data_IF_915604701036
#
_entry.id   IF_915604701036
#
_cell.length_a   1.000
_cell.length_b   1.000
_cell.length_c   1.000
_cell.angle_alpha   90.00
_cell.angle_beta   90.00
_cell.angle_gamma   90.00
#
_symmetry.space_group_name_H-M   'P 1'
#
loop_
_entity.id
_entity.type
_entity.pdbx_description
1 polymer ?
#
# COMPACT_ATOMS: atom_id res chain seq x y z
N UNK A 1 23.25 -17.60 -6.03
CA UNK A 1 22.19 -16.99 -6.66
C UNK A 1 21.30 -17.44 -7.42
N UNK A 2 19.84 -17.64 -6.93
CA UNK A 2 19.50 -19.13 -7.29
C UNK A 2 17.63 -18.53 -7.74
N UNK A 3 17.67 -17.58 -8.04
CA UNK A 3 16.78 -17.14 -9.44
C UNK A 3 17.39 -15.45 -9.78
N UNK A 4 16.59 -14.87 -10.73
CA UNK A 4 17.06 -13.55 -11.38
C UNK A 4 16.21 -12.68 -10.70
N UNK A 5 17.01 -11.30 -10.53
CA UNK A 5 15.73 -10.23 -9.53
C UNK A 5 14.90 -9.74 -10.66
N UNK A 6 14.52 -8.54 -10.27
CA UNK A 6 13.83 -7.27 -10.81
C UNK A 6 14.36 -6.00 -10.30
N UNK A 7 14.29 -5.05 -11.13
CA UNK A 7 14.62 -3.36 -10.72
C UNK A 7 13.59 -3.07 -11.74
N UNK A 8 12.51 -2.19 -11.11
CA UNK A 8 11.05 -1.78 -12.26
C UNK A 8 11.40 -0.30 -11.82
N UNK A 9 11.23 0.36 -13.13
CA UNK A 9 11.48 1.52 -13.71
C UNK A 9 10.01 2.23 -12.79
N UNK A 10 10.04 3.52 -12.98
CA UNK A 10 9.32 4.12 -12.38
C UNK A 10 8.51 4.33 -11.17
N UNK A 11 9.21 3.47 -10.37
CA UNK A 11 8.34 2.97 -9.44
C UNK A 11 8.78 3.98 -7.58
N UNK A 12 7.67 4.36 -7.26
CA UNK A 12 7.18 5.37 -6.19
C UNK A 12 7.95 5.17 -4.81
N UNK A 13 8.73 6.27 -4.21
CA UNK A 13 9.17 6.12 -2.52
C UNK A 13 7.51 5.79 -1.64
N UNK A 14 6.54 6.56 -2.33
CA UNK A 14 5.71 6.58 -1.29
C UNK A 14 4.43 5.68 -1.70
N UNK A 15 4.13 4.47 -0.97
CA UNK A 15 2.73 3.20 -1.05
C UNK A 15 1.50 3.80 -1.36
N UNK A 16 0.28 3.40 -1.11
CA UNK A 16 -0.80 3.69 -0.96
C UNK A 16 -0.78 4.95 -0.29
N UNK A 17 -2.18 5.74 -0.62
CA UNK A 17 -2.78 6.67 0.23
C UNK A 17 -3.71 6.56 0.66
N UNK A 18 -4.63 6.95 1.43
CA UNK A 18 -5.89 7.84 2.00
C UNK A 18 -6.29 8.43 0.40
N UNK A 19 -7.32 8.28 0.28
CA UNK A 19 -7.90 9.69 -0.91
C UNK A 19 -9.37 9.83 0.35
N UNK A 20 -9.88 11.23 -0.46
CA UNK A 20 -10.82 11.92 0.37
C UNK A 20 -11.67 12.53 -0.81
N UNK A 21 -13.22 12.44 -0.79
CA UNK A 21 -13.75 12.92 -1.84
C UNK A 21 -14.50 14.19 -1.82
N UNK A 22 -13.50 15.12 -2.37
CA UNK A 22 -13.52 16.46 -2.65
C UNK A 22 -15.02 17.37 -3.18
N UNK A 23 -15.67 16.27 -4.08
CA UNK A 23 -16.64 16.80 -4.46
C UNK A 23 -17.81 17.24 -2.66
N UNK A 24 -17.49 15.73 -1.93
CA UNK A 24 -18.68 16.13 -0.89
C UNK A 24 -18.05 17.22 0.41
N UNK A 25 -16.38 17.32 0.15
CA UNK A 25 -15.70 18.46 0.90
C UNK A 25 -16.53 19.86 0.35
N UNK A 26 -16.75 19.87 -1.13
CA UNK A 26 -17.27 21.16 -1.97
C UNK A 26 -18.85 21.51 -1.35
N UNK A 27 -19.39 20.36 -1.52
CA UNK A 27 -20.92 20.04 -1.01
C UNK A 27 -21.56 20.82 0.28
N UNK A 28 -20.77 20.48 1.06
CA UNK A 28 -20.82 20.86 2.60
C UNK A 28 -20.15 22.02 2.84
N UNK A 29 -19.11 22.57 2.05
CA UNK A 29 -18.28 23.95 2.17
C UNK A 29 -17.51 23.64 3.22
N UNK A 30 -16.67 22.51 3.32
CA UNK A 30 -15.90 21.80 4.26
C UNK A 30 -14.47 22.64 3.70
N UNK A 31 -13.57 22.65 4.69
CA UNK A 31 -11.99 22.84 4.03
C UNK A 31 -11.23 20.82 3.75
N UNK A 32 -10.75 21.12 3.16
CA UNK A 32 -9.21 20.03 2.79
C UNK A 32 -8.58 19.95 4.78
N UNK A 33 -9.04 18.95 4.99
CA UNK A 33 -8.41 18.92 6.53
C UNK A 33 -6.63 18.16 6.64
N UNK A 34 -6.03 18.88 7.66
CA UNK A 34 -4.94 19.20 7.85
C UNK A 34 -4.25 18.27 8.95
N UNK A 35 -5.01 18.21 10.27
CA UNK A 35 -4.81 17.66 11.49
C UNK A 35 -5.64 15.98 11.53
N UNK A 36 -5.37 15.09 12.28
CA UNK A 36 -6.40 13.98 12.28
C UNK A 36 -7.77 14.16 12.96
N UNK A 37 -8.01 15.40 13.99
CA UNK A 37 -9.08 16.28 14.46
C UNK A 37 -9.56 16.82 13.69
N UNK A 38 -9.65 17.35 12.59
CA UNK A 38 -10.09 18.09 11.56
C UNK A 38 -10.61 16.89 10.41
N UNK A 39 -10.12 16.10 10.21
CA UNK A 39 -10.04 14.90 9.76
C UNK A 39 -11.79 14.07 10.02
N UNK A 40 -11.63 13.63 11.46
CA UNK A 40 -12.49 13.14 12.17
C UNK A 40 -14.14 13.99 11.91
N UNK A 41 -13.38 15.52 12.19
CA UNK A 41 -14.78 16.49 11.96
C UNK A 41 -15.38 16.49 10.39
N UNK A 42 -14.75 16.16 9.27
CA UNK A 42 -15.11 16.13 8.18
C UNK A 42 -14.97 14.67 7.83
N UNK A 43 -15.30 13.61 8.75
CA UNK A 43 -16.18 11.98 8.44
C UNK A 43 -17.16 12.28 8.83
N UNK A 44 -17.19 12.94 10.32
CA UNK A 44 -18.40 13.32 10.89
C UNK A 44 -19.81 14.01 10.02
N UNK A 45 -19.26 15.29 9.06
CA UNK A 45 -19.67 15.86 8.78
C UNK A 45 -20.26 15.17 7.01
N UNK A 46 -19.65 14.01 6.79
CA UNK A 46 -19.82 13.27 5.44
C UNK A 46 -20.75 12.53 6.23
N UNK A 47 -20.96 11.53 7.31
CA UNK A 47 -22.27 11.29 7.91
C UNK A 47 -23.25 11.38 8.01
N UNK A 48 -23.55 12.99 8.69
CA UNK A 48 -24.58 14.02 9.02
C UNK A 48 -25.01 14.70 8.07
N UNK A 49 -24.90 14.96 6.93
CA UNK A 49 -25.22 15.61 6.30
C UNK A 49 -25.61 15.17 4.64
N UNK A 50 -25.66 14.51 4.26
CA UNK A 50 -26.22 13.83 2.72
C UNK A 50 -24.73 14.54 2.03
N UNK A 51 -23.69 13.82 2.04
CA UNK A 51 -22.38 14.63 1.71
C UNK A 51 -22.65 14.58 -0.25
N UNK A 52 -23.08 13.26 -0.37
CA UNK A 52 -23.34 12.99 -1.53
C UNK A 52 -24.02 13.88 -2.74
N UNK A 53 -25.36 14.39 -1.87
CA UNK A 53 -26.19 15.40 -2.72
C UNK A 53 -27.27 14.60 -3.12
N UNK A 54 -27.43 13.18 -2.78
CA UNK A 54 -28.75 12.52 -3.17
C UNK A 54 -30.31 12.56 -2.25
N UNK A 55 -30.18 13.30 -1.40
CA UNK A 55 -31.06 13.33 -0.64
C UNK A 55 -31.30 12.05 0.38
N UNK A 56 -30.56 11.36 1.06
CA UNK A 56 -30.65 10.39 2.24
C UNK A 56 -29.28 10.12 2.57
N UNK A 57 -29.52 10.84 3.53
CA UNK A 57 -27.88 10.97 4.36
C UNK A 57 -27.79 9.98 5.53
N UNK A 58 -28.20 8.39 5.15
CA UNK A 58 -27.88 7.40 5.86
C UNK A 58 -26.86 6.32 5.13
N UNK A 59 -26.69 6.61 3.73
CA UNK A 59 -25.91 6.03 2.29
C UNK A 59 -24.73 6.26 2.38
N UNK A 60 -24.08 7.34 2.99
CA UNK A 60 -22.78 7.67 3.01
C UNK A 60 -21.95 6.54 4.41
N UNK A 61 -20.66 6.29 3.62
CA UNK A 61 -19.95 5.93 4.51
C UNK A 61 -18.36 6.81 4.46
N UNK A 62 -18.48 7.47 5.54
CA UNK A 62 -17.15 8.50 5.73
C UNK A 62 -16.06 7.62 5.65
N UNK A 63 -15.42 6.32 6.18
CA UNK A 63 -14.37 6.28 5.89
C UNK A 63 -14.91 4.32 5.49
N UNK A 64 -13.89 4.07 4.54
CA UNK A 64 -14.20 2.50 4.19
C UNK A 64 -13.29 1.51 3.86
N UNK A 65 -13.35 -0.05 3.43
CA UNK A 65 -12.17 -0.68 2.76
C UNK A 65 -11.77 -0.02 1.64
N UNK A 66 -10.47 0.39 1.18
CA UNK A 66 -9.80 -0.22 0.34
C UNK A 66 -8.83 -0.72 0.03
N UNK A 67 -7.97 -0.60 -0.92
CA UNK A 67 -6.96 -1.72 -1.57
C UNK A 67 -5.97 -1.52 -0.19
N UNK A 68 -6.09 -1.29 0.69
CA UNK A 68 -4.91 -1.77 1.38
C UNK A 68 -5.93 -1.71 2.98
N UNK A 69 -4.43 -1.99 3.97
CA UNK A 69 -5.07 -2.25 5.53
C UNK A 69 -5.90 -0.99 5.97
N UNK A 70 -7.35 -1.18 6.32
CA UNK A 70 -8.00 -0.32 6.94
C UNK A 70 -7.67 0.81 8.22
N UNK A 71 -6.69 -0.56 8.87
CA UNK A 71 -6.30 0.01 9.98
C UNK A 71 -5.35 0.70 10.13
N UNK A 72 -3.96 0.41 9.28
CA UNK A 72 -2.71 1.60 9.77
C UNK A 72 -3.16 2.52 8.78
N UNK A 73 -3.89 2.43 7.67
CA UNK A 73 -3.93 3.54 6.62
C UNK A 73 -4.87 4.85 7.66
N UNK A 74 -5.71 4.39 8.65
CA UNK A 74 -6.30 5.09 9.05
C UNK A 74 -5.62 5.79 10.30
N UNK A 75 -4.97 4.69 10.61
CA UNK A 75 -4.00 4.63 12.27
C UNK A 75 -3.08 5.75 11.05
N UNK A 76 -2.25 5.71 10.26
CA UNK A 76 -1.07 6.45 9.87
C UNK A 76 -0.93 7.42 10.72
N UNK A 77 -1.70 8.76 11.27
CA UNK A 77 -1.52 9.94 12.31
C UNK A 77 -0.40 9.52 13.24
N UNK A 78 -0.76 8.88 14.05
CA UNK A 78 -0.17 7.80 15.17
C UNK A 78 1.10 7.76 14.78
N UNK A 79 1.39 7.20 13.48
CA UNK A 79 2.86 6.99 13.52
C UNK A 79 2.98 5.16 13.29
N UNK A 80 1.72 4.98 12.84
CA UNK A 80 1.75 3.17 12.37
C UNK A 80 1.83 3.05 10.96
N UNK A 81 2.76 3.97 10.14
CA UNK A 81 3.39 3.85 8.79
C UNK A 81 3.86 2.06 8.29
N UNK A 82 3.38 1.35 7.65
CA UNK A 82 3.73 0.14 7.45
C UNK A 82 4.54 0.32 5.55
N UNK A 83 5.63 -0.98 5.77
CA UNK A 83 6.39 -0.73 4.29
C UNK A 83 5.56 -1.24 3.50
N UNK A 84 5.87 -1.94 2.50
CA UNK A 84 5.30 -2.82 1.66
C UNK A 84 4.80 -4.10 2.15
N UNK A 85 3.75 -5.00 1.10
CA UNK A 85 3.44 -6.30 1.71
C UNK A 85 4.80 -7.23 2.43
N UNK A 86 4.32 -8.36 3.28
CA UNK A 86 5.11 -9.18 2.87
C UNK A 86 6.08 -8.60 4.28
N UNK A 87 6.08 -7.49 4.86
CA UNK A 87 7.29 -7.38 5.88
C UNK A 87 6.93 -7.61 7.46
N UNK A 88 5.40 -8.61 7.54
CA UNK A 88 5.31 -8.94 8.96
C UNK A 88 4.94 -7.89 10.11
N UNK A 89 4.34 -7.03 9.11
CA UNK A 89 3.65 -5.80 10.19
C UNK A 89 5.29 -4.96 10.82
N UNK A 90 6.50 -5.96 10.57
CA UNK A 90 7.84 -4.69 11.12
C UNK A 90 7.62 -3.51 10.20
N UNK A 91 8.30 -2.45 10.80
CA UNK A 91 8.60 -1.29 10.68
C UNK A 91 9.78 -0.79 11.35
N UNK A 92 10.36 0.28 10.67
CA UNK A 92 11.62 1.49 11.76
C UNK A 92 11.28 2.31 12.22
N UNK A 93 11.47 2.37 13.82
CA UNK A 93 11.36 3.38 14.74
C UNK A 93 12.61 3.67 15.24
N UNK A 94 13.17 5.24 15.12
CA UNK A 94 14.01 5.31 15.57
C UNK A 94 15.48 4.52 16.08
N UNK A 95 15.04 4.21 14.31
CA UNK A 95 16.49 3.26 13.56
C UNK A 95 16.78 1.95 13.87
N UNK A 96 15.69 1.38 14.38
CA UNK A 96 15.36 -0.14 15.02
C UNK A 96 14.17 -0.88 14.60
N UNK A 97 14.18 -2.27 14.43
CA UNK A 97 13.05 -3.02 13.77
C UNK A 97 12.27 -2.81 14.42
N UNK A 98 10.95 -3.03 14.83
CA UNK A 98 9.76 -2.67 15.65
C UNK A 98 8.66 -3.67 14.59
N UNK A 99 7.85 -4.73 15.49
CA UNK A 99 6.73 -5.27 15.50
C UNK A 99 5.57 -4.36 15.67
N UNK A 100 4.71 -3.52 14.58
CA UNK A 100 4.10 -2.50 15.24
C UNK A 100 2.64 -3.14 15.42
N UNK A 101 2.31 -4.24 16.27
CA UNK A 101 1.44 -4.55 16.94
C UNK A 101 1.45 -4.50 18.17
N UNK A 102 2.43 -4.17 18.81
CA UNK A 102 3.08 -4.53 20.49
C UNK A 102 3.12 -2.51 20.52
N UNK A 103 3.05 -1.68 19.56
CA UNK A 103 3.94 -0.25 19.83
C UNK A 103 2.59 0.39 20.39
N UNK A 104 2.80 1.47 21.08
CA UNK A 104 1.88 1.96 22.01
C UNK A 104 0.93 2.91 20.46
N UNK A 105 2.09 3.40 19.48
CA UNK A 105 1.43 4.09 18.59
C UNK A 105 0.16 3.30 18.24
N UNK A 106 0.36 2.05 17.72
CA UNK A 106 -0.58 1.24 17.28
C UNK A 106 -1.76 0.79 18.40
N UNK A 107 -1.55 0.74 19.70
CA UNK A 107 -2.89 0.72 20.88
C UNK A 107 -3.44 2.23 21.29
N UNK A 108 -2.49 3.49 20.53
CA UNK A 108 -3.26 5.09 20.51
C UNK A 108 -4.26 4.64 18.97
N UNK A 109 -3.87 4.29 18.12
CA UNK A 109 -4.56 3.91 16.86
C UNK A 109 -6.13 2.71 17.06
N UNK A 110 -5.93 2.08 17.95
CA UNK A 110 -7.16 1.48 17.82
C UNK A 110 -8.20 1.77 18.95
N UNK A 111 -7.55 2.79 19.75
CA UNK A 111 -8.41 3.65 20.63
C UNK A 111 -9.06 5.31 19.82
N UNK A 112 -8.43 5.00 18.53
CA UNK A 112 -8.70 6.10 18.03
C UNK A 112 -9.94 5.81 16.64
N UNK A 113 -9.32 4.52 15.89
CA UNK A 113 -10.62 4.17 15.70
C UNK A 113 -11.84 3.41 15.89
N UNK A 114 -11.89 2.87 17.10
CA UNK A 114 -12.95 2.47 17.68
C UNK A 114 -13.78 3.76 18.21
N UNK A 115 -13.38 4.83 18.38
CA UNK A 115 -14.09 6.08 18.91
C UNK A 115 -14.48 6.25 17.79
N UNK A 116 -14.17 6.51 16.52
CA UNK A 116 -14.52 6.38 15.10
C UNK A 116 -15.62 5.68 14.65
N UNK A 117 -15.16 4.38 15.22
CA UNK A 117 -16.19 3.04 14.71
C UNK A 117 -17.85 3.59 16.07
N UNK A 118 -17.47 3.64 16.89
CA UNK A 118 -18.54 3.98 17.65
C UNK A 118 -19.56 5.11 17.46
N UNK A 119 -18.76 6.33 17.27
CA UNK A 119 -19.35 7.39 16.19
C UNK A 119 -19.96 6.87 14.61
N UNK A 120 -19.53 5.64 14.15
CA UNK A 120 -20.14 5.28 13.34
C UNK A 120 -19.20 5.59 11.97
N UNK A 121 -17.95 6.12 11.71
CA UNK A 121 -18.00 6.97 10.85
C UNK A 121 -16.97 5.84 9.97
N UNK A 122 -16.48 4.56 10.58
CA UNK A 122 -16.61 3.72 10.30
C UNK A 122 -17.25 2.65 8.84
N UNK A 123 -17.12 2.01 8.24
CA UNK A 123 -18.14 1.15 7.60
C UNK A 123 -17.91 -0.40 9.09
N UNK A 124 -19.48 -0.62 9.40
CA UNK A 124 -19.64 -1.45 10.39
C UNK A 124 -19.28 -2.64 8.98
N UNK A 125 -18.94 -3.13 8.08
CA UNK A 125 -18.58 -4.31 7.69
C UNK A 125 -17.15 -4.13 7.26
N UNK A 126 -16.65 -3.34 7.39
CA UNK A 126 -14.66 -3.29 7.46
C UNK A 126 -14.35 -4.34 7.69
N UNK A 127 -14.60 -5.05 8.46
CA UNK A 127 -13.17 -6.29 8.79
C UNK A 127 -14.36 -7.92 8.46
N UNK A 128 -15.24 -7.45 7.75
CA UNK A 128 -16.35 -8.55 7.52
C UNK A 128 -16.68 -8.77 6.16
N UNK A 129 -16.45 -7.59 5.10
CA UNK A 129 -16.59 -7.47 3.25
C UNK A 129 -15.52 -8.53 3.17
N UNK A 130 -15.81 -8.86 2.17
CA UNK A 130 -14.56 -9.73 1.28
C UNK A 130 -14.73 -8.34 -0.20
N UNK A 131 -13.36 -9.10 -1.20
CA UNK A 131 -13.46 -7.75 -2.08
C UNK A 131 -14.32 -7.17 -2.96
N UNK A 132 -15.11 -8.45 -3.09
CA UNK A 132 -16.54 -7.79 -3.99
C UNK A 132 -17.26 -7.26 -3.67
N UNK A 133 -17.81 -6.84 -2.10
CA UNK A 133 -18.49 -6.47 -1.26
C UNK A 133 -17.75 -4.79 -1.41
N UNK A 134 -16.63 -4.66 -1.38
CA UNK A 134 -15.51 -3.66 -0.89
C UNK A 134 -15.63 -2.82 -2.34
N UNK A 135 -15.29 -4.00 -3.75
CA UNK A 135 -15.06 -3.30 -4.99
C UNK A 135 -16.39 -2.54 -5.47
N UNK A 136 -17.93 -2.91 -4.99
CA UNK A 136 -19.07 -2.75 -5.28
C UNK A 136 -19.64 -1.30 -4.29
N UNK A 137 -18.51 -1.17 -3.48
CA UNK A 137 -18.58 0.21 -2.58
C UNK A 137 -18.25 1.17 -3.33
N UNK A 138 -16.85 1.17 -3.42
CA UNK A 138 -15.90 1.94 -4.26
C UNK A 138 -16.53 2.34 -5.76
N UNK A 139 -17.01 1.31 -6.53
CA UNK A 139 -17.36 2.19 -7.75
C UNK A 139 -18.56 1.75 -8.14
N UNK A 140 -19.40 2.03 -6.85
CA UNK A 140 -20.93 2.40 -6.93
C UNK A 140 -21.57 3.46 -8.09
N UNK A 141 -22.70 3.34 -8.51
CA UNK A 141 -23.37 4.03 -9.56
C UNK A 141 -23.68 5.78 -8.81
N UNK A 142 -23.94 5.57 -7.33
CA UNK A 142 -24.08 7.04 -6.53
C UNK A 142 -22.46 6.63 -5.63
N UNK A 143 -22.22 7.42 -5.72
CA UNK A 143 -20.75 7.29 -4.70
C UNK A 143 -21.14 7.33 -3.23
N UNK A 144 -20.82 6.29 -2.74
CA UNK A 144 -20.72 6.18 -1.55
C UNK A 144 -20.19 6.23 -0.02
N UNK A 145 -18.51 5.93 -0.37
CA UNK A 145 -17.28 6.16 -0.14
C UNK A 145 -17.10 7.59 0.34
N UNK A 146 -16.45 8.00 1.26
CA UNK A 146 -16.10 9.61 1.75
C UNK A 146 -14.38 9.43 2.04
N UNK A 147 -14.19 8.74 2.35
CA UNK A 147 -12.30 8.31 2.37
C UNK A 147 -12.09 6.49 2.03
N UNK A 148 -11.02 6.42 1.50
CA UNK A 148 -10.48 5.18 1.35
C UNK A 148 -9.09 4.98 1.00
N UNK A 149 -8.44 3.86 1.51
CA UNK A 149 -6.91 4.16 0.93
C UNK A 149 -6.60 3.35 -0.47
N UNK A 150 -5.53 3.55 -1.42
CA UNK A 150 -5.25 2.76 -2.26
C UNK A 150 -4.14 3.67 -3.37
N UNK A 151 -3.97 2.76 -4.52
CA UNK A 151 -2.46 3.09 -5.15
C UNK A 151 -2.93 4.49 -5.73
N UNK A 152 -3.90 4.46 -6.73
CA UNK A 152 -4.31 6.00 -7.76
C UNK A 152 -5.62 6.06 -7.73
N UNK A 153 -6.42 6.66 -7.51
CA UNK A 153 -8.26 7.26 -7.55
C UNK A 153 -8.65 6.46 -8.70
N UNK A 154 -8.09 6.13 -10.14
CA UNK A 154 -8.72 5.49 -11.24
C UNK A 154 -8.82 4.33 -10.84
N UNK A 155 -8.01 3.56 -10.43
CA UNK A 155 -7.73 2.33 -10.00
C UNK A 155 -8.72 1.81 -8.48
N UNK A 156 -8.77 2.65 -7.67
CA UNK A 156 -9.42 2.23 -6.58
C UNK A 156 -11.14 2.68 -6.62
N UNK A 157 -11.43 3.73 -7.19
CA UNK A 157 -12.83 4.33 -7.54
C UNK A 157 -13.82 4.45 -8.64
N UNK A 158 -13.09 3.61 -9.85
CA UNK A 158 -13.65 3.78 -11.24
C UNK A 158 -14.23 4.56 -11.61
N UNK A 159 -15.01 4.61 -12.22
CA UNK A 159 -15.98 6.07 -12.38
C UNK A 159 -16.34 7.08 -11.48
N UNK A 160 -15.86 6.48 -10.25
CA UNK A 160 -15.42 8.41 -9.48
C UNK A 160 -14.65 8.75 -9.02
N UNK A 161 -13.44 8.23 -9.83
CA UNK A 161 -12.51 8.99 -9.71
C UNK A 161 -11.94 10.08 -9.87
N UNK A 162 -13.03 10.95 -10.22
CA UNK A 162 -12.45 12.41 -10.47
C UNK A 162 -13.39 12.91 -9.76
N UNK A 163 -13.73 12.41 -8.49
CA UNK A 163 -14.23 12.75 -7.05
C UNK A 163 -13.65 13.06 -5.98
N UNK A 164 -12.65 12.21 -6.54
CA UNK A 164 -11.59 11.55 -5.16
C UNK A 164 -10.01 12.90 -5.16
N UNK A 165 -9.24 12.91 -4.70
CA UNK A 165 -8.07 13.58 -4.50
C UNK A 165 -7.06 13.06 -3.47
N UNK A 166 -5.94 13.01 -3.80
CA UNK A 166 -5.11 12.20 -2.19
C UNK A 166 -5.36 13.32 -0.94
N UNK A 167 -5.54 12.52 0.13
CA UNK A 167 -5.76 13.19 1.63
C UNK A 167 -4.22 13.84 1.53
N UNK A 168 -3.72 14.88 2.16
CA UNK A 168 -3.09 15.53 2.73
C UNK A 168 -2.47 14.62 3.80
N UNK A 169 -1.16 14.46 4.44
CA UNK A 169 -0.20 13.35 5.84
C UNK A 169 -1.12 14.46 6.47
N UNK A 170 -1.98 13.57 7.00
CA UNK A 170 -2.35 14.62 8.43
C UNK A 170 -1.48 14.93 9.57
N UNK A 171 -1.63 15.70 10.51
CA UNK A 171 -0.86 16.12 11.97
C UNK A 171 -1.05 15.20 12.49
N UNK A 172 -0.72 14.15 13.08
CA UNK A 172 -0.79 13.26 14.24
C UNK A 172 -0.68 14.07 15.81
N UNK A 173 -1.27 13.17 16.83
CA UNK A 173 -0.90 13.73 18.22
C UNK A 173 0.75 14.24 18.66
N UNK A 174 1.21 13.23 17.83
CA UNK A 174 3.03 14.12 18.06
C UNK A 174 3.30 14.97 17.39
N UNK A 175 2.33 15.54 16.54
CA UNK A 175 2.51 16.84 15.50
C UNK A 175 3.72 16.31 14.75
N UNK A 176 3.80 15.13 14.23
CA UNK A 176 4.23 14.60 13.01
C UNK A 176 2.99 13.96 11.72
N UNK A 177 3.67 14.00 10.65
CA UNK A 177 2.62 13.62 9.36
C UNK A 177 3.78 12.33 8.79
N UNK A 178 2.52 11.25 8.61
CA UNK A 178 3.58 9.85 7.98
C UNK A 178 2.48 9.38 7.07
N UNK A 179 3.19 8.81 6.05
CA UNK A 179 2.89 8.17 5.12
C UNK A 179 2.93 6.50 4.94
N UNK A 180 2.51 5.47 3.80
CA UNK A 180 2.98 4.49 3.87
C UNK A 180 4.38 4.20 2.37
N UNK A 181 4.87 4.02 2.73
CA UNK A 181 6.65 3.99 2.16
C UNK A 181 7.65 3.20 2.49
N UNK A 182 7.83 2.60 1.07
CA UNK A 182 8.72 1.44 0.95
C UNK A 182 9.43 1.36 -0.51
N UNK A 183 10.64 2.17 -0.36
CA UNK A 183 11.27 2.53 -1.87
C UNK A 183 12.18 1.00 -2.35
N UNK A 184 12.68 0.16 -0.87
CA UNK A 184 13.14 -1.47 -1.56
C UNK A 184 12.18 -1.98 -1.82
N UNK A 185 10.71 -2.68 -1.29
CA UNK A 185 9.81 -3.41 -1.76
C UNK A 185 9.48 -3.44 -3.18
N UNK A 186 9.06 -1.53 -2.99
CA UNK A 186 8.13 -1.37 -4.91
C UNK A 186 9.11 -1.38 -5.84
N UNK A 187 10.61 -1.11 -5.82
CA UNK A 187 11.65 -1.45 -6.75
C UNK A 187 12.04 -2.64 -7.14
N UNK A 188 12.20 -3.50 -6.25
CA UNK A 188 13.38 -4.51 -6.05
C UNK A 188 12.07 -5.77 -6.09
N UNK A 189 12.90 -6.96 -6.43
CA UNK A 189 12.16 -8.29 -6.33
C UNK A 189 13.42 -8.97 -6.94
N UNK A 190 12.95 -9.94 -5.70
CA UNK A 190 14.23 -11.68 -5.89
C UNK A 190 13.41 -12.47 -6.61
N UNK A 191 14.03 -13.72 -7.17
CA UNK A 191 13.68 -14.63 -7.68
C UNK A 191 12.84 -14.75 -8.52
N UNK A 192 12.32 -13.64 -9.81
CA UNK A 192 11.71 -13.29 -10.76
C UNK A 192 11.54 -14.26 -12.33
N UNK A 193 12.71 -15.22 -12.09
CA UNK A 193 13.19 -16.58 -13.07
C UNK A 193 13.64 -17.62 -12.13
N UNK A 194 13.45 -18.89 -12.47
CA UNK A 194 13.94 -19.48 -11.61
C UNK A 194 14.60 -20.82 -12.84
N UNK A 195 15.91 -21.18 -12.91
CA UNK A 195 16.12 -22.70 -14.06
C UNK A 195 16.17 -23.80 -12.25
N UNK A 196 15.08 -24.85 -12.99
CA UNK A 196 14.95 -25.73 -12.14
C UNK A 196 16.19 -27.39 -12.72
N UNK A 197 16.35 -28.35 -11.75
CA UNK A 197 17.25 -29.01 -12.07
C UNK A 197 16.36 -29.87 -13.15
N UNK A 198 15.77 -30.11 -13.89
CA UNK A 198 15.34 -30.27 -14.80
C UNK A 198 15.44 -29.62 -16.30
N UNK A 199 15.96 -28.82 -16.37
CA UNK A 199 16.32 -27.85 -17.47
C UNK A 199 17.68 -28.99 -17.97
N UNK A 200 17.47 -29.04 -19.45
CA UNK A 200 18.29 -29.66 -20.10
C UNK A 200 19.42 -29.15 -20.89
N UNK A 201 19.07 -27.48 -21.07
CA UNK A 201 20.14 -26.50 -21.89
C UNK A 201 19.82 -25.16 -20.51
N UNK A 202 20.47 -25.16 -19.52
CA UNK A 202 20.50 -24.39 -18.41
C UNK A 202 21.58 -23.55 -19.06
N UNK A 203 22.19 -22.79 -20.01
CA UNK A 203 22.91 -22.03 -20.83
C UNK A 203 22.72 -21.56 -22.11
N UNK A 204 21.27 -22.17 -22.96
CA UNK A 204 20.51 -21.69 -23.41
C UNK A 204 19.61 -20.51 -23.50
N UNK A 205 18.99 -21.20 -21.87
CA UNK A 205 18.10 -20.44 -21.48
C UNK A 205 18.71 -19.12 -20.68
N UNK A 206 20.06 -19.36 -19.73
CA UNK A 206 20.25 -17.80 -19.44
C UNK A 206 20.87 -17.21 -20.31
N UNK A 207 21.47 -17.33 -22.05
CA UNK A 207 21.16 -16.80 -22.71
C UNK A 207 19.88 -15.80 -23.26
N UNK A 208 19.00 -16.47 -23.52
CA UNK A 208 17.63 -15.94 -24.07
C UNK A 208 17.16 -15.01 -22.64
N UNK A 209 16.92 -15.22 -21.14
CA UNK A 209 16.56 -14.66 -20.40
C UNK A 209 17.68 -13.01 -20.22
N UNK A 210 18.91 -13.85 -20.69
CA UNK A 210 19.58 -11.82 -20.21
C UNK A 210 19.26 -11.01 -21.23
N UNK A 211 18.39 -11.28 -22.43
CA UNK A 211 17.71 -10.14 -23.20
C UNK A 211 16.54 -9.55 -22.64
N UNK A 212 15.92 -10.10 -21.49
CA UNK A 212 14.92 -9.48 -20.65
C UNK A 212 15.54 -8.11 -19.94
N UNK A 213 16.92 -8.35 -19.79
CA UNK A 213 17.53 -7.57 -18.65
C UNK A 213 18.16 -5.99 -19.91
N UNK A 214 17.59 -5.73 -20.59
CA UNK A 214 17.85 -4.47 -21.81
C UNK A 214 16.77 -3.83 -20.99
N UNK A 215 17.21 -1.92 -21.26
CA UNK A 215 16.43 -1.03 -21.11
C UNK A 215 15.00 -1.33 -22.00
N UNK A 216 14.94 -1.44 -23.49
CA UNK A 216 13.98 -1.71 -24.34
C UNK A 216 13.15 -2.92 -23.58
N UNK A 217 13.61 -4.04 -23.30
CA UNK A 217 12.75 -5.05 -22.93
C UNK A 217 12.37 -4.67 -21.80
N UNK A 218 13.04 -4.73 -20.42
CA UNK A 218 12.46 -3.78 -19.31
C UNK A 218 10.86 -2.95 -18.89
N UNK A 219 11.29 -2.16 -20.08
CA UNK A 219 10.30 -0.97 -20.22
C UNK A 219 8.88 -1.65 -20.78
N UNK A 220 8.96 -2.67 -21.47
CA UNK A 220 8.19 -3.26 -22.26
C UNK A 220 7.67 -4.29 -21.49
N UNK A 221 8.36 -5.39 -20.92
CA UNK A 221 8.08 -6.11 -19.63
C UNK A 221 7.32 -5.60 -18.37
N UNK A 222 7.30 -3.86 -18.27
CA UNK A 222 6.71 -3.60 -17.05
C UNK A 222 5.32 -2.83 -17.82
N UNK A 223 5.21 -2.43 -18.68
CA UNK A 223 3.85 -1.49 -19.43
C UNK A 223 3.60 -1.87 -20.38
N UNK A 224 4.28 -2.93 -21.08
CA UNK A 224 3.57 -3.37 -22.43
C UNK A 224 4.88 -3.38 -23.36
N UNK A 225 4.04 -4.14 -24.73
CA UNK A 225 5.02 -3.78 -26.25
C UNK A 225 5.13 -2.96 -27.06
N UNK A 226 6.23 -2.80 -27.49
CA UNK A 226 6.15 -1.36 -28.38
C UNK A 226 5.19 -0.90 -29.68
N UNK A 227 5.14 0.48 -29.49
CA UNK A 227 3.78 0.38 -30.87
C UNK A 227 2.22 0.41 -30.24
N UNK A 228 2.27 -0.02 -28.86
CA UNK A 228 0.84 -0.50 -28.33
C UNK A 228 1.00 0.12 -26.73
N UNK A 229 1.80 -0.06 -25.85
CA UNK A 229 1.78 0.32 -24.58
C UNK A 229 3.17 1.63 -24.34
N UNK A 230 4.32 1.22 -25.39
CA UNK A 230 5.35 2.19 -25.32
C UNK A 230 5.82 2.37 -26.66
N UNK A 231 6.18 3.93 -26.59
CA UNK A 231 7.04 4.26 -27.77
C UNK A 231 8.64 4.47 -27.18
N UNK A 232 9.80 3.79 -28.46
CA UNK A 232 10.90 4.63 -28.18
C UNK A 232 11.04 5.66 -29.18
N UNK A 233 11.33 6.86 -28.60
CA UNK A 233 11.84 7.89 -29.80
C UNK A 233 13.45 7.64 -29.89
N UNK A 234 13.54 8.63 -31.16
CA UNK A 234 14.81 8.74 -32.08
C UNK A 234 15.73 9.26 -31.03
N UNK A 235 15.76 9.78 -30.09
CA UNK A 235 16.64 10.46 -29.20
C UNK A 235 16.78 9.10 -27.88
N UNK A 236 16.65 7.83 -28.00
CA UNK A 236 16.77 7.43 -26.76
C UNK A 236 15.65 7.39 -25.53
N UNK A 237 14.70 8.47 -25.69
CA UNK A 237 13.61 8.58 -24.40
C UNK A 237 12.51 7.79 -24.96
N UNK A 238 11.23 7.29 -23.70
CA UNK A 238 10.25 6.47 -24.07
C UNK A 238 9.38 7.14 -23.73
N UNK A 239 8.04 6.98 -24.42
CA UNK A 239 6.24 7.45 -23.96
C UNK A 239 5.91 6.57 -23.69
N UNK A 240 5.32 6.49 -22.35
CA UNK A 240 4.19 5.45 -21.98
C UNK A 240 2.47 6.00 -22.37
N UNK A 241 1.74 5.20 -23.58
CA UNK A 241 1.05 5.74 -24.53
C UNK A 241 -0.32 5.75 -23.36
N UNK A 242 -1.09 6.32 -24.44
CA UNK A 242 -2.46 6.07 -23.43
C UNK A 242 -2.98 5.20 -24.38
N UNK A 243 -3.63 4.08 -23.79
CA UNK A 243 -4.43 2.81 -24.27
C UNK A 243 -5.75 3.24 -25.25
N UNK A 244 -5.97 2.43 -26.48
CA UNK A 244 -6.93 2.97 -27.54
C UNK A 244 -8.42 2.66 -26.85
N UNK A 245 -8.35 1.73 -25.45
CA UNK A 245 -9.99 2.05 -24.82
C UNK A 245 -9.53 2.82 -24.24
N UNK A 246 -10.94 2.19 -23.11
CA UNK A 246 -11.62 3.64 -22.12
C UNK A 246 -10.62 2.87 -20.41
N UNK A 247 -9.37 2.33 -20.92
CA UNK A 247 -8.91 1.67 -19.79
C UNK A 247 -7.53 2.70 -19.16
N UNK A 248 -6.68 3.19 -18.17
CA UNK A 248 -5.69 3.57 -18.24
C UNK A 248 -4.60 2.54 -18.18
N UNK A 249 -3.60 3.66 -18.54
CA UNK A 249 -2.78 3.07 -18.90
C UNK A 249 -2.19 2.09 -17.40
N UNK A 250 -2.03 1.77 -16.62
CA UNK A 250 -1.56 0.85 -15.09
C UNK A 250 -2.75 -0.19 -15.70
N UNK A 251 -3.51 -0.05 -15.92
CA UNK A 251 -4.53 -1.26 -15.78
C UNK A 251 -4.16 -1.82 -17.27
N UNK A 252 -4.41 -1.36 -18.15
CA UNK A 252 -3.51 -1.74 -19.87
C UNK A 252 -2.41 -2.81 -19.60
N UNK A 253 -1.24 -2.09 -18.92
CA UNK A 253 0.08 -2.82 -18.26
C UNK A 253 -0.32 -3.86 -17.38
N UNK A 254 -0.99 -4.28 -16.71
CA UNK A 254 -1.54 -5.31 -15.65
C UNK A 254 -2.05 -6.63 -16.55
N UNK A 255 -2.93 -6.15 -17.67
CA UNK A 255 -3.66 -6.94 -18.33
C UNK A 255 -2.09 -7.67 -19.49
N UNK A 256 -1.49 -7.12 -19.92
CA UNK A 256 -0.64 -6.74 -21.70
C UNK A 256 0.55 -6.70 -21.07
N UNK A 257 1.40 -7.31 -19.95
CA UNK A 257 2.81 -7.20 -19.59
C UNK A 257 3.03 -7.56 -18.22
N UNK A 258 4.17 -8.63 -18.30
CA UNK A 258 4.78 -9.39 -16.55
C UNK A 258 4.64 -8.07 -15.56
N UNK A 259 4.52 -6.58 -15.85
CA UNK A 259 3.87 -5.33 -14.90
C UNK A 259 5.20 -5.68 -13.76
N UNK A 260 4.28 -6.25 -12.23
CA UNK A 260 5.35 -5.79 -11.19
C UNK A 260 6.33 -7.77 -11.16
N UNK A 261 6.13 -8.42 -11.87
CA UNK A 261 6.48 -10.15 -11.80
C UNK A 261 7.63 -9.62 -13.05
N UNK A 262 8.61 -10.56 -12.91
CA UNK A 262 9.43 -11.25 -13.87
C UNK A 262 10.29 -10.26 -14.65
N UNK A 263 11.19 -10.82 -15.00
CA UNK A 263 12.65 -10.27 -14.91
C UNK A 263 12.86 -9.11 -15.34
N UNK A 264 12.89 -8.11 -15.34
CA UNK A 264 13.41 -6.50 -15.46
C UNK A 264 14.71 -5.90 -14.97
N UNK A 265 15.18 -5.10 -15.44
CA UNK A 265 16.64 -4.01 -14.67
C UNK A 265 16.54 -2.84 -15.67
N UNK A 266 16.52 -1.55 -15.18
CA UNK A 266 16.65 -0.12 -15.27
C UNK A 266 17.83 0.37 -14.38
N UNK A 267 18.84 1.31 -15.18
CA UNK A 267 19.78 1.99 -14.00
C UNK A 267 19.14 2.66 -13.28
N UNK A 268 19.93 3.21 -12.46
CA UNK A 268 19.24 4.59 -11.74
C UNK A 268 18.83 5.88 -12.66
N UNK A 269 19.08 5.87 -13.69
CA UNK A 269 19.00 7.43 -14.64
C UNK A 269 17.70 6.52 -15.53
N UNK A 270 17.26 5.84 -15.36
CA UNK A 270 16.54 5.52 -16.68
C UNK A 270 15.14 5.85 -16.38
N UNK A 271 14.68 6.39 -15.15
CA UNK A 271 13.23 6.77 -15.31
C UNK A 271 13.63 8.26 -15.69
N UNK A 272 14.67 9.11 -15.86
CA UNK A 272 14.58 10.18 -16.48
C UNK A 272 14.21 10.30 -18.12
N UNK A 273 14.19 9.20 -18.83
CA UNK A 273 14.36 8.88 -20.17
C UNK A 273 12.32 8.64 -20.06
N UNK A 274 11.80 8.41 -19.17
CA UNK A 274 10.30 7.85 -19.16
C UNK A 274 9.33 9.12 -19.15
N UNK A 275 8.62 9.08 -20.14
CA UNK A 275 7.58 10.23 -20.10
C UNK A 275 6.10 9.74 -20.78
N UNK A 276 4.80 10.51 -20.19
CA UNK A 276 3.62 9.94 -20.10
C UNK A 276 2.59 10.55 -20.87
N UNK A 277 1.83 9.85 -21.41
CA UNK A 277 1.49 10.89 -22.64
C UNK A 277 -0.18 11.30 -22.28
N UNK A 278 -0.64 10.70 -21.14
CA UNK A 278 -1.86 11.10 -19.63
C UNK A 278 -1.49 10.80 -18.40
N UNK A 279 -2.04 12.04 -17.81
CA UNK A 279 -1.57 12.01 -16.54
C UNK A 279 -2.82 10.91 -15.34
N UNK A 280 -2.64 9.42 -15.94
CA UNK A 280 -2.92 7.95 -15.14
C UNK A 280 -2.17 7.19 -14.89
N UNK A 281 -2.38 6.70 -14.10
CA UNK A 281 -1.32 4.95 -13.64
C UNK A 281 -0.44 5.71 -12.91
N UNK A 282 0.68 5.25 -13.71
CA UNK A 282 1.84 5.55 -12.87
C UNK A 282 2.26 7.10 -12.67
N UNK A 283 1.68 7.71 -13.64
CA UNK A 283 1.84 9.16 -13.98
C UNK A 283 1.74 10.15 -12.95
N UNK A 284 -0.09 9.87 -12.70
CA UNK A 284 -0.43 10.23 -11.59
C UNK A 284 0.53 9.72 -10.19
N UNK A 285 0.80 8.83 -9.96
CA UNK A 285 1.16 7.84 -8.77
C UNK A 285 2.78 8.75 -8.63
N UNK A 286 3.12 9.27 -9.49
CA UNK A 286 4.43 9.63 -9.26
C UNK A 286 4.27 10.77 -8.75
N UNK A 287 3.44 11.76 -9.60
CA UNK A 287 3.08 13.16 -8.85
C UNK A 287 2.53 12.87 -7.17
N UNK A 288 1.59 11.90 -6.95
CA UNK A 288 1.44 11.92 -5.54
C UNK A 288 3.02 11.83 -4.78
N UNK A 289 3.52 10.73 -5.28
CA UNK A 289 4.52 10.31 -5.23
C UNK A 289 5.83 11.78 -4.26
N UNK A 290 5.88 13.23 -5.30
CA UNK A 290 6.60 14.22 -5.41
C UNK A 290 5.60 15.28 -3.90
N UNK A 291 4.84 14.73 -4.04
CA UNK A 291 4.28 15.77 -2.96
C UNK A 291 4.09 15.35 -1.71
N UNK A 292 4.65 13.99 -1.71
CA UNK A 292 4.03 13.19 -0.26
C UNK A 292 5.67 12.88 0.20
N UNK A 293 6.83 12.33 -0.63
CA UNK A 293 8.21 12.13 -0.50
C UNK A 293 8.47 12.51 0.96
N UNK A 294 8.60 13.98 1.27
CA UNK A 294 9.08 14.71 2.25
C UNK A 294 8.70 14.23 3.64
N UNK A 295 7.59 12.95 3.20
CA UNK A 295 6.58 13.05 5.10
C UNK A 295 7.29 10.74 4.85
N UNK A 296 7.85 10.78 4.47
CA UNK A 296 8.10 9.09 3.63
C UNK A 296 9.05 8.67 5.40
N UNK A 297 9.08 7.77 5.44
CA UNK A 297 9.72 6.90 6.81
C UNK A 297 10.63 5.32 6.28
N UNK A 298 11.96 5.67 7.18
CA UNK A 298 12.36 4.21 6.64
C UNK A 298 11.69 3.13 6.71
N UNK A 299 11.70 2.64 5.61
CA UNK A 299 10.51 1.13 6.20
C UNK A 299 11.59 -0.23 6.02
N UNK A 300 10.72 -1.15 7.15
CA UNK A 300 11.91 -2.47 7.29
C UNK A 300 12.00 -2.89 5.75
N UNK A 301 13.42 -3.44 5.76
CA UNK A 301 14.33 -3.53 4.09
C UNK A 301 13.70 -4.63 3.98
N UNK A 302 14.07 -4.89 2.64
CA UNK A 302 14.30 -6.55 1.71
C UNK A 302 15.34 -7.53 2.46
N UNK A 303 14.52 -8.01 3.91
CA UNK A 303 15.49 -9.54 4.52
C UNK A 303 15.69 -10.48 3.78
N UNK A 304 16.64 -11.34 4.29
CA UNK A 304 16.76 -12.27 3.86
C UNK A 304 16.68 -13.70 4.82
N UNK A 305 16.09 -14.61 4.93
CA UNK A 305 16.12 -15.69 6.26
C UNK A 305 16.85 -16.79 5.46
N UNK A 306 17.45 -17.68 6.57
CA UNK A 306 17.30 -18.98 6.19
C UNK A 306 16.35 -20.17 6.07
N UNK A 307 16.27 -21.19 5.49
CA UNK A 307 15.38 -22.13 5.47
C UNK A 307 15.00 -22.47 7.05
N UNK A 308 15.62 -22.81 7.61
CA UNK A 308 15.43 -22.97 9.24
C UNK A 308 14.41 -21.65 9.87
N UNK A 309 14.88 -20.39 9.28
CA UNK A 309 14.47 -19.26 9.88
C UNK A 309 12.83 -19.32 8.71
N UNK A 310 12.41 -19.73 7.90
CA UNK A 310 11.49 -19.58 6.90
C UNK A 310 10.34 -20.60 7.64
N UNK A 311 10.57 -21.92 7.65
CA UNK A 311 9.99 -22.96 8.47
C UNK A 311 9.42 -22.28 10.17
N UNK A 312 10.07 -21.46 10.63
CA UNK A 312 9.90 -21.48 12.01
C UNK A 312 8.93 -20.08 11.73
N UNK A 313 8.79 -19.20 10.89
CA UNK A 313 8.10 -18.04 10.14
C UNK A 313 6.91 -18.50 10.02
N UNK A 314 6.82 -19.38 9.38
CA UNK A 314 5.51 -19.98 8.63
C UNK A 314 4.38 -20.24 9.52
N UNK A 315 4.64 -21.03 10.70
CA UNK A 315 3.85 -21.26 11.59
C UNK A 315 4.28 -20.49 12.79
N UNK A 316 5.35 -19.95 13.12
CA UNK A 316 4.92 -18.44 14.54
C UNK A 316 4.02 -17.29 13.80
N UNK A 317 4.25 -16.72 12.43
CA UNK A 317 3.70 -15.64 12.27
C UNK A 317 2.22 -16.44 11.78
N UNK A 318 1.26 -17.05 11.54
CA UNK A 318 -0.05 -17.48 11.59
C UNK A 318 -0.62 -17.28 12.25
N UNK A 319 -0.01 -18.13 13.39
CA UNK A 319 -0.86 -17.32 15.15
C UNK A 319 -0.56 -16.50 15.37
N UNK A 320 0.51 -15.87 15.28
CA UNK A 320 0.24 -14.33 15.47
C UNK A 320 -0.39 -13.14 14.92
N UNK A 321 -0.49 -13.39 14.01
CA UNK A 321 -1.19 -12.46 12.75
C UNK A 321 -2.60 -12.29 13.05
N UNK A 322 -2.93 -14.25 12.46
CA UNK A 322 -4.48 -14.63 13.25
C UNK A 322 -4.85 -13.74 14.42
N UNK A 323 -4.08 -14.12 15.98
CA UNK A 323 -4.09 -13.17 17.10
C UNK A 323 -4.31 -11.88 17.33
N UNK A 324 -3.87 -11.03 16.43
CA UNK A 324 -3.51 -9.85 15.93
C UNK A 324 -4.36 -9.18 15.37
N UNK A 325 -4.96 -9.47 14.08
CA UNK A 325 -6.18 -9.34 13.50
C UNK A 325 -7.30 -9.19 14.29
N UNK A 326 -7.65 -10.53 15.04
CA UNK A 326 -8.61 -10.99 15.82
C UNK A 326 -8.67 -9.79 16.85
N UNK A 327 -7.94 -9.88 17.61
CA UNK A 327 -8.17 -8.86 18.81
C UNK A 327 -8.03 -6.84 18.11
N UNK A 328 -7.46 -6.44 16.89
CA UNK A 328 -8.24 -5.73 16.52
C UNK A 328 -9.04 -5.36 16.45
N UNK A 329 -9.78 -6.27 15.62
CA UNK A 329 -11.09 -6.11 14.92
C UNK A 329 -12.32 -6.05 16.28
N UNK A 330 -11.78 -6.87 17.38
CA UNK A 330 -12.29 -6.88 18.44
C UNK A 330 -12.82 -5.63 19.19
N UNK A 331 -11.24 -4.78 19.77
CA UNK A 331 -10.83 -3.93 20.19
C UNK A 331 -11.66 -2.72 19.45
N UNK A 332 -11.61 -2.87 17.75
CA UNK A 332 -11.81 -1.58 17.39
C UNK A 332 -13.56 -1.44 17.45
N UNK A 333 -14.36 -3.33 17.30
CA UNK A 333 -15.70 -2.85 17.47
C UNK A 333 -16.26 -2.78 18.96
N UNK A 334 -15.89 -3.47 19.77
CA UNK A 334 -16.25 -3.52 21.09
C UNK A 334 -15.57 -2.44 21.86
N UNK A 335 -14.51 -2.12 21.63
CA UNK A 335 -13.53 -0.98 22.88
C UNK A 335 -12.54 -2.20 23.55
N UNK A 336 -11.93 -1.57 24.89
CA UNK A 336 -11.40 -2.01 25.93
C UNK A 336 -9.87 -2.76 25.55
N UNK A 337 -9.25 -2.18 24.30
CA UNK A 337 -8.15 -2.23 24.03
C UNK A 337 -6.85 -2.03 25.61
N UNK A 338 -7.33 -1.14 26.24
CA UNK A 338 -6.59 -0.56 27.61
C UNK A 338 -7.01 -1.43 28.59
N UNK A 339 -7.38 -2.52 28.76
CA UNK A 339 -7.84 -3.24 29.86
C UNK A 339 -7.05 -4.17 29.19
N UNK A 340 -7.30 -4.57 27.94
CA UNK A 340 -6.63 -6.26 27.14
C UNK A 340 -4.95 -6.01 26.93
N UNK A 341 -4.50 -4.62 26.92
CA UNK A 341 -3.25 -4.70 26.34
C UNK A 341 -2.77 -5.66 26.73
N UNK A 342 -2.07 -5.41 28.54
CA UNK A 342 -1.08 -6.29 29.14
C UNK A 342 -1.31 -7.82 28.59
N UNK A 343 -2.63 -8.13 28.46
CA UNK A 343 -3.13 -9.75 28.45
C UNK A 343 -2.56 -10.23 27.29
N UNK A 344 -3.10 -9.54 25.99
CA UNK A 344 -2.49 -9.79 24.47
C UNK A 344 -1.02 -9.62 24.48
N UNK A 345 -0.06 -8.58 24.92
CA UNK A 345 1.34 -9.00 24.91
C UNK A 345 1.52 -9.96 25.80
N UNK A 346 1.44 -10.75 26.52
CA UNK A 346 1.61 -11.99 27.39
C UNK A 346 1.04 -13.15 26.35
N UNK A 347 -0.12 -12.98 25.72
CA UNK A 347 -0.44 -14.32 24.76
C UNK A 347 0.89 -13.94 23.44
N UNK A 348 0.79 -12.69 23.28
CA UNK A 348 1.78 -13.14 22.11
C UNK A 348 3.06 -13.54 22.17
N UNK A 349 3.78 -13.28 23.40
CA UNK A 349 4.92 -13.48 23.82
C UNK A 349 4.45 -14.66 24.70
N UNK A 350 3.99 -15.85 24.58
CA UNK A 350 3.33 -17.31 24.77
C UNK A 350 3.44 -17.83 23.34
N UNK A 351 2.90 -17.18 22.17
CA UNK A 351 2.80 -17.95 21.02
C UNK A 351 4.19 -17.55 20.33
N UNK A 352 5.08 -17.26 20.70
CA UNK A 352 6.30 -17.46 20.44
C UNK A 352 6.95 -15.58 19.58
N UNK A 353 6.47 -14.64 20.22
CA UNK A 353 6.79 -13.39 19.60
C UNK A 353 8.09 -12.92 19.91
N UNK A 354 8.55 -13.24 20.70
CA UNK A 354 10.28 -13.67 21.30
C UNK A 354 11.00 -13.92 20.35
N UNK A 355 10.99 -14.98 19.57
CA UNK A 355 11.40 -16.07 18.88
C UNK A 355 11.21 -15.42 17.17
N UNK A 356 9.76 -15.20 16.81
CA UNK A 356 9.72 -14.23 15.43
C UNK A 356 10.22 -12.99 15.77
N UNK A 357 10.49 -12.35 16.73
CA UNK A 357 11.45 -10.66 16.61
C UNK A 357 12.81 -10.79 16.72
N UNK A 358 13.12 -12.20 17.05
CA UNK A 358 14.56 -12.00 17.01
C UNK A 358 15.17 -13.18 15.62
N UNK A 359 14.05 -13.43 14.91
CA UNK A 359 14.38 -14.52 13.81
C UNK A 359 14.80 -12.52 12.75
N UNK A 360 13.37 -12.01 12.84
CA UNK A 360 13.47 -10.33 12.60
C UNK A 360 14.73 -9.27 12.12
N UNK A 361 14.91 -9.73 13.82
CA UNK A 361 16.34 -8.70 14.15
C UNK A 361 17.92 -9.35 13.42
N UNK A 362 17.76 -10.38 13.62
CA UNK A 362 18.77 -11.22 12.69
C UNK A 362 18.63 -11.23 11.31
N UNK A 363 17.53 -11.13 10.86
CA UNK A 363 17.46 -10.57 9.53
C UNK A 363 17.85 -9.53 8.59
N UNK A 364 17.29 -8.46 9.90
CA UNK A 364 17.70 -7.16 9.29
C UNK A 364 18.95 -6.41 9.35
N UNK A 365 20.09 -7.23 11.02
CA UNK A 365 21.03 -7.07 10.85
C UNK A 365 21.76 -7.72 9.50
N UNK A 366 21.74 -8.80 9.07
CA UNK A 366 22.28 -9.42 8.06
C UNK A 366 22.13 -8.53 6.80
N UNK A 367 20.65 -7.63 6.25
CA UNK A 367 20.49 -6.94 5.17
C UNK A 367 21.78 -6.13 5.07
N UNK A 368 22.17 -5.82 5.84
CA UNK A 368 23.50 -4.55 6.10
C UNK A 368 22.61 -3.29 5.94
N UNK A 369 21.34 -3.07 6.38
CA UNK A 369 20.19 -1.47 6.35
C UNK A 369 21.05 -0.97 7.66
N UNK A 370 21.50 0.08 7.61
CA UNK A 370 21.87 1.28 8.86
C UNK A 370 20.49 2.08 8.96
#
# INVERSE_FOLDING_TARGET
IYGLPAKRPCRPVVGNQVFINKKWLDNLGLSMPTTFDEYLNVLKAFKEKDANGNGDPNDEIPYGKGYADPFYFFALPFGTNIGADGTYAMAIKDNAPVFLPVTDSYKQGIEAMHKAYEAGLIDPEIFTEDDSMRDSKLMSKTPVIGSAAGWTTDSTFGANADQYVPLPALKGPDGKQYVASDPQHYNYSRYEFLVTNKCQDPYALLKWIDGFYTEDASIQNYYGGFDKAVKKNSDGTYEVLKPDDDSSADTFAWVNSLRDFGPKYVGEDFNSKVKYESENGDASKLAVDKDFVQYAKPAFPNVSYTQEQLQNLATLYTDISNYVDSSQADWVTKGGVDKGWDAYNKQLQSMGLDKFLEIQKDAYTKSGAK
#
